data_IF_015617592930
#
_entry.id   IF_015617592930
#
_cell.length_a   1.000
_cell.length_b   1.000
_cell.length_c   1.000
_cell.angle_alpha   90.00
_cell.angle_beta   90.00
_cell.angle_gamma   90.00
#
_symmetry.space_group_name_H-M   'P 1'
#
loop_
_entity.id
_entity.type
_entity.pdbx_description
1 polymer ?
#
# COMPACT_ATOMS: atom_id res chain seq x y z
N UNK A 1 -15.10 -1.10 16.33
CA UNK A 1 -15.54 -2.95 16.62
C UNK A 1 -14.80 -4.04 16.60
N UNK A 2 -13.93 -4.06 15.59
CA UNK A 2 -13.33 -5.09 14.97
C UNK A 2 -11.42 -5.63 16.00
N UNK A 3 -11.18 -4.15 16.40
CA UNK A 3 -9.68 -4.45 17.00
C UNK A 3 -10.22 -4.98 18.63
N UNK A 4 -11.13 -5.08 18.79
CA UNK A 4 -11.57 -5.42 20.25
C UNK A 4 -11.50 -7.06 20.40
N UNK A 5 -11.26 -8.00 19.36
CA UNK A 5 -11.05 -9.16 19.26
C UNK A 5 -9.57 -9.72 20.11
N UNK A 6 -8.42 -9.16 20.03
CA UNK A 6 -7.67 -9.25 20.35
C UNK A 6 -7.71 -8.79 21.98
N UNK A 7 -8.16 -8.45 22.37
CA UNK A 7 -8.35 -7.32 23.94
C UNK A 7 -9.74 -7.92 24.35
N UNK A 8 -9.28 -8.81 25.37
CA UNK A 8 -10.68 -9.21 26.18
C UNK A 8 -11.02 -7.76 27.22
N UNK A 9 -12.38 -7.01 27.36
CA UNK A 9 -12.44 -6.36 28.01
C UNK A 9 -11.51 -4.74 28.03
N UNK A 10 -10.44 -4.53 26.90
CA UNK A 10 -9.29 -3.86 26.74
C UNK A 10 -8.02 -4.13 26.91
N UNK A 11 -7.87 -5.23 27.63
CA UNK A 11 -6.69 -6.13 27.84
C UNK A 11 -6.00 -6.90 27.00
N UNK A 12 -5.00 -6.81 27.36
CA UNK A 12 -4.28 -7.78 25.80
C UNK A 12 -3.80 -8.98 27.33
N UNK A 13 -4.17 -10.19 27.10
CA UNK A 13 -3.80 -11.42 27.83
C UNK A 13 -2.76 -12.50 27.33
N UNK A 14 -2.41 -12.63 25.62
CA UNK A 14 -1.54 -13.00 24.96
C UNK A 14 -0.40 -12.82 25.39
N UNK A 15 0.07 -12.27 26.56
CA UNK A 15 1.75 -12.16 27.24
C UNK A 15 2.43 -10.98 26.46
N UNK A 16 3.29 -10.73 26.64
CA UNK A 16 3.92 -9.39 26.40
C UNK A 16 4.87 -10.16 25.23
N UNK A 17 4.93 -11.01 25.01
CA UNK A 17 5.93 -11.49 23.86
C UNK A 17 4.77 -11.67 22.89
N UNK A 18 3.77 -12.22 22.85
CA UNK A 18 2.60 -12.17 21.59
C UNK A 18 2.48 -10.36 21.32
N UNK A 19 2.66 -9.77 22.09
CA UNK A 19 2.39 -8.05 22.44
C UNK A 19 3.15 -7.25 21.09
N UNK A 20 4.61 -8.20 21.84
CA UNK A 20 5.85 -7.46 20.67
C UNK A 20 5.76 -7.73 19.30
N UNK A 21 5.40 -9.24 19.50
CA UNK A 21 5.24 -9.85 17.99
C UNK A 21 4.24 -9.27 17.09
N UNK A 22 3.01 -9.34 17.82
CA UNK A 22 1.80 -8.58 16.98
C UNK A 22 1.86 -7.14 16.53
N UNK A 23 2.77 -6.10 17.12
CA UNK A 23 3.06 -4.81 16.86
C UNK A 23 4.16 -5.29 15.68
N UNK A 24 5.53 -5.66 15.90
CA UNK A 24 6.02 -6.20 14.95
C UNK A 24 5.87 -6.27 13.47
N UNK A 25 5.20 -7.42 13.65
CA UNK A 25 4.02 -7.95 12.47
C UNK A 25 3.80 -6.58 11.42
N UNK A 26 2.87 -5.93 12.83
CA UNK A 26 1.99 -4.71 12.22
C UNK A 26 2.75 -4.02 11.21
N UNK A 27 3.50 -3.46 12.25
CA UNK A 27 4.86 -2.48 11.15
C UNK A 27 5.34 -3.60 9.54
N UNK A 28 5.75 -4.70 10.03
CA UNK A 28 6.43 -5.10 9.34
C UNK A 28 5.41 -5.51 7.64
N UNK A 29 3.96 -5.68 8.22
CA UNK A 29 3.35 -5.38 6.81
C UNK A 29 2.60 -4.27 6.16
N UNK A 30 2.80 -3.24 7.57
CA UNK A 30 2.80 -1.59 6.71
C UNK A 30 4.08 -1.33 5.72
N UNK A 31 5.22 -1.76 6.19
CA UNK A 31 6.09 -1.25 5.88
C UNK A 31 6.22 -2.02 4.29
N UNK A 32 6.13 -3.33 4.08
CA UNK A 32 5.91 -3.87 3.05
C UNK A 32 4.95 -3.29 1.68
N UNK A 33 3.55 -3.01 2.60
CA UNK A 33 2.36 -2.27 1.62
C UNK A 33 2.99 -1.59 1.07
N UNK A 34 3.53 -0.20 2.04
CA UNK A 34 4.27 0.91 1.54
C UNK A 34 5.45 1.05 0.58
N UNK A 35 6.69 0.40 0.32
CA UNK A 35 7.29 -0.40 -0.76
C UNK A 35 6.31 -1.07 -1.91
N UNK A 36 5.61 -1.82 -1.61
CA UNK A 36 4.55 -2.37 -2.51
C UNK A 36 3.83 -1.17 -3.59
N UNK A 37 3.14 -0.10 -2.48
CA UNK A 37 3.07 0.89 -3.69
C UNK A 37 3.98 1.49 -4.53
N UNK A 38 5.54 1.85 -3.94
CA UNK A 38 6.24 2.69 -4.54
C UNK A 38 6.52 1.50 -5.76
N UNK A 39 6.69 0.39 -6.01
CA UNK A 39 6.95 -0.52 -6.68
C UNK A 39 5.72 -0.29 -7.86
N UNK A 40 4.56 -0.33 -7.64
CA UNK A 40 3.71 -0.41 -8.66
C UNK A 40 3.24 1.16 -9.09
N UNK A 41 3.93 2.19 -8.27
CA UNK A 41 3.72 3.56 -9.11
C UNK A 41 4.98 3.65 -10.25
N UNK A 42 6.15 2.94 -9.68
CA UNK A 42 7.55 2.93 -10.72
C UNK A 42 7.22 2.24 -11.91
N UNK A 43 6.33 0.88 -11.84
CA UNK A 43 6.03 -0.07 -12.43
C UNK A 43 4.51 0.64 -13.94
N UNK A 44 4.35 1.49 -13.15
CA UNK A 44 3.52 2.58 -13.94
C UNK A 44 4.22 3.35 -14.66
N UNK A 45 4.60 4.01 -14.14
CA UNK A 45 5.85 5.24 -14.95
C UNK A 45 6.47 4.67 -15.97
N UNK A 46 7.05 3.07 -15.33
CA UNK A 46 7.88 2.86 -16.66
C UNK A 46 6.82 2.49 -17.92
N UNK A 47 5.60 1.96 -17.72
CA UNK A 47 4.55 1.30 -18.51
C UNK A 47 4.03 2.98 -19.28
N UNK A 48 3.94 4.16 -18.96
CA UNK A 48 3.39 5.40 -19.49
C UNK A 48 4.29 5.94 -20.03
N UNK A 49 5.73 6.03 -19.35
CA UNK A 49 7.00 7.39 -19.89
C UNK A 49 7.60 6.77 -20.73
N UNK A 50 7.87 5.30 -20.77
CA UNK A 50 8.69 4.67 -21.39
C UNK A 50 8.31 3.42 -22.18
N UNK A 51 7.18 3.08 -22.56
CA UNK A 51 6.41 1.97 -23.07
C UNK A 51 7.22 1.01 -24.03
N UNK A 52 8.06 1.45 -24.95
CA UNK A 52 8.85 1.08 -25.65
C UNK A 52 9.97 0.08 -25.30
N UNK A 53 10.38 0.61 -23.93
CA UNK A 53 11.76 -0.33 -23.09
C UNK A 53 10.64 -1.16 -21.93
N UNK A 54 9.34 -0.86 -21.98
CA UNK A 54 8.66 -1.34 -20.46
C UNK A 54 9.10 -2.76 -20.56
N UNK A 55 9.26 -3.84 -21.96
CA UNK A 55 9.14 -5.14 -21.79
C UNK A 55 10.47 -6.12 -21.72
N UNK A 56 11.80 -4.78 -21.70
CA UNK A 56 12.73 -5.20 -21.34
C UNK A 56 12.80 -4.45 -20.03
N UNK A 57 12.47 -4.16 -19.66
CA UNK A 57 12.91 -2.95 -18.27
C UNK A 57 12.10 -4.03 -17.04
N UNK A 58 10.90 -4.65 -17.37
CA UNK A 58 9.94 -4.88 -16.49
C UNK A 58 9.80 -6.67 -16.79
N UNK A 59 10.41 -7.16 -15.77
CA UNK A 59 10.53 -8.84 -16.50
C UNK A 59 10.15 -9.95 -14.79
N UNK A 60 9.11 -10.51 -14.97
CA UNK A 60 8.92 -11.29 -13.86
C UNK A 60 9.79 -11.61 -12.86
N UNK A 61 11.24 -11.77 -13.38
CA UNK A 61 12.16 -12.48 -12.51
C UNK A 61 12.65 -11.16 -11.85
N UNK A 62 12.68 -9.78 -12.43
CA UNK A 62 12.80 -9.18 -11.71
C UNK A 62 11.92 -8.28 -10.45
N UNK A 63 10.64 -8.41 -11.21
CA UNK A 63 9.79 -8.32 -10.03
C UNK A 63 9.97 -8.85 -8.87
N UNK A 64 9.90 -10.45 -9.33
CA UNK A 64 9.98 -11.30 -8.43
C UNK A 64 11.25 -10.99 -7.13
N UNK A 65 12.48 -10.77 -7.69
CA UNK A 65 13.38 -9.98 -6.96
C UNK A 65 13.24 -8.88 -5.89
N UNK A 66 12.64 -7.63 -6.57
CA UNK A 66 12.46 -6.27 -6.12
C UNK A 66 11.33 -6.43 -4.88
N UNK A 67 10.30 -7.35 -5.23
CA UNK A 67 9.23 -7.62 -4.34
C UNK A 67 9.95 -8.32 -3.05
N UNK A 68 10.73 -9.71 -3.26
CA UNK A 68 11.37 -10.08 -2.48
C UNK A 68 12.89 -9.21 -1.57
N UNK A 69 13.17 -8.18 -1.95
CA UNK A 69 14.02 -7.53 -1.08
C UNK A 69 13.65 -6.31 -0.66
N UNK A 70 12.08 -6.16 -1.27
CA UNK A 70 11.13 -5.33 -0.60
C UNK A 70 10.55 -5.95 1.26
N UNK A 71 10.61 -6.84 0.93
CA UNK A 71 10.27 -7.85 2.31
C UNK A 71 11.26 -8.31 3.21
N UNK A 72 12.49 -8.14 2.54
CA UNK A 72 13.68 -8.14 3.62
C UNK A 72 14.48 -6.92 3.98
N UNK A 73 13.93 -6.04 3.06
CA UNK A 73 14.76 -4.68 3.81
C UNK A 73 13.61 -4.18 4.52
N UNK A 74 11.94 -4.59 4.72
CA UNK A 74 10.61 -4.29 5.66
C UNK A 74 11.56 -5.42 6.49
N UNK A 75 11.76 -6.43 6.91
CA UNK A 75 12.25 -6.93 7.92
C UNK A 75 13.46 -6.72 9.05
N UNK A 76 14.42 -6.32 8.21
CA UNK A 76 15.47 -5.84 8.63
C UNK A 76 15.53 -4.29 9.42
N UNK A 77 14.56 -3.36 8.44
CA UNK A 77 14.60 -2.32 9.04
C UNK A 77 13.77 -2.56 10.42
N UNK A 78 12.48 -2.89 10.16
CA UNK A 78 11.79 -3.00 11.54
C UNK A 78 12.46 -3.63 13.06
N UNK A 79 12.84 -5.07 12.53
CA UNK A 79 13.76 -5.12 13.63
C UNK A 79 14.88 -4.55 14.25
N UNK A 80 15.43 -3.53 13.74
CA UNK A 80 16.31 -2.38 14.10
C UNK A 80 15.33 -1.27 14.84
N UNK A 81 14.30 -1.55 14.48
CA UNK A 81 13.24 -0.05 14.53
C UNK A 81 12.70 -0.62 15.99
N UNK A 82 12.34 -1.89 16.14
CA UNK A 82 11.87 -2.42 17.49
C UNK A 82 12.43 -3.30 18.22
N UNK A 83 14.19 -3.44 18.20
CA UNK A 83 15.03 -3.80 18.34
C UNK A 83 14.84 -4.18 20.37
N UNK A 84 14.34 -3.12 20.93
CA UNK A 84 14.80 -3.09 22.68
C UNK A 84 13.23 -3.50 22.99
N UNK A 85 12.25 -3.64 22.23
CA UNK A 85 11.06 -4.43 22.66
C UNK A 85 10.45 -5.81 22.40
N UNK A 86 11.80 -6.18 21.39
CA UNK A 86 11.67 -7.83 20.54
C UNK A 86 12.42 -8.35 22.40
N UNK A 87 13.88 -7.81 22.55
CA UNK A 87 14.73 -8.27 22.99
C UNK A 87 14.32 -8.54 24.57
N UNK A 88 13.60 -7.32 25.12
CA UNK A 88 12.94 -7.49 26.42
C UNK A 88 11.40 -6.76 25.90
N UNK A 89 10.46 -8.07 26.24
CA UNK A 89 8.76 -7.69 26.23
C UNK A 89 8.54 -6.98 27.52
N UNK A 90 7.66 -6.11 27.28
CA UNK A 90 6.83 -5.70 28.43
C UNK A 90 7.62 -4.74 28.83
N UNK A 91 8.81 -4.49 28.92
CA UNK A 91 9.46 -3.50 29.83
C UNK A 91 8.59 -1.99 29.85
N UNK A 92 8.17 -1.55 29.31
CA UNK A 92 7.14 -0.29 29.76
C UNK A 92 5.62 -0.48 29.54
N UNK A 93 5.24 -1.92 29.84
CA UNK A 93 4.19 -1.99 30.78
C UNK A 93 4.40 -1.51 32.23
N UNK A 94 3.17 -0.69 32.20
CA UNK A 94 2.94 -0.34 33.78
C UNK A 94 1.76 -1.03 34.55
N UNK A 95 1.05 -1.77 34.29
CA UNK A 95 -0.13 -2.55 34.64
C UNK A 95 -0.30 -3.74 33.63
N UNK A 96 -0.42 -4.97 34.39
CA UNK A 96 -0.89 -5.76 33.85
C UNK A 96 -2.03 -5.95 32.57
N UNK A 97 -2.04 -6.36 31.86
CA UNK A 97 -3.16 -6.10 30.42
C UNK A 97 -2.69 -5.12 29.78
N UNK A 98 -1.93 -4.51 29.61
CA UNK A 98 -0.95 -3.88 29.05
C UNK A 98 -0.44 -4.16 27.97
N UNK A 99 -0.56 -3.63 26.46
CA UNK A 99 0.53 -3.87 25.35
C UNK A 99 1.23 -2.34 24.53
N UNK A 100 2.07 -2.37 25.74
CA UNK A 100 2.67 -1.03 24.86
C UNK A 100 4.05 -0.93 24.57
N UNK A 101 4.35 -0.71 23.31
CA UNK A 101 5.77 -0.47 22.46
C UNK A 101 5.74 1.12 22.26
N UNK A 102 7.20 0.93 22.99
CA UNK A 102 7.65 2.40 22.94
C UNK A 102 9.04 2.26 21.80
N UNK A 103 8.94 3.77 20.92
CA UNK A 103 9.73 3.61 20.29
C UNK A 103 10.49 5.09 20.58
N UNK A 104 12.15 4.95 20.65
CA UNK A 104 12.92 6.22 20.87
C UNK A 104 12.32 7.41 19.63
N UNK A 105 12.50 8.88 20.03
CA UNK A 105 11.45 9.56 19.41
C UNK A 105 12.64 9.91 17.80
N UNK A 106 13.98 9.81 18.09
CA UNK A 106 14.80 9.93 17.02
C UNK A 106 14.43 8.89 15.85
N UNK A 107 14.27 7.74 16.21
CA UNK A 107 13.60 6.71 15.71
C UNK A 107 11.91 6.88 14.81
N UNK A 108 11.40 7.54 15.59
CA UNK A 108 10.77 7.71 15.35
C UNK A 108 10.65 8.81 14.03
N UNK A 109 10.91 9.96 14.16
CA UNK A 109 11.52 10.95 13.22
C UNK A 109 11.91 9.92 12.31
N UNK A 110 13.12 9.20 12.03
CA UNK A 110 13.43 8.36 11.33
C UNK A 110 12.68 7.75 10.09
N UNK A 111 11.58 7.19 11.41
CA UNK A 111 10.48 6.35 10.67
C UNK A 111 9.18 7.09 10.05
N UNK A 112 8.83 8.57 10.35
CA UNK A 112 7.74 9.37 9.53
C UNK A 112 8.88 9.47 8.65
N UNK A 113 10.26 9.81 8.20
CA UNK A 113 10.23 10.46 7.25
C UNK A 113 10.67 8.85 6.00
N UNK A 114 11.16 7.75 6.30
CA UNK A 114 10.85 6.69 5.55
C UNK A 114 10.05 5.97 5.53
N UNK A 115 9.26 6.31 5.89
CA UNK A 115 7.54 4.87 5.63
C UNK A 115 6.64 6.16 5.62
N UNK A 116 6.79 7.34 5.32
CA UNK A 116 5.15 8.46 4.89
C UNK A 116 6.24 9.46 4.46
N UNK A 117 7.10 10.49 4.76
CA UNK A 117 7.34 11.69 3.49
C UNK A 117 7.76 10.93 2.21
N UNK A 118 8.85 10.15 2.73
CA UNK A 118 10.11 9.96 0.93
C UNK A 118 8.52 8.91 0.49
N UNK A 119 8.29 7.78 0.48
CA UNK A 119 7.21 7.25 -0.15
C UNK A 119 6.21 8.21 -0.60
N UNK A 120 4.96 8.96 0.18
CA UNK A 120 4.84 10.04 -0.75
C UNK A 120 5.35 11.02 -1.49
N UNK A 121 6.17 11.31 -1.24
CA UNK A 121 7.06 12.33 -2.34
C UNK A 121 7.59 11.41 -3.54
N UNK A 122 8.24 10.19 -3.80
CA UNK A 122 8.31 9.92 -3.95
C UNK A 122 7.07 9.61 -5.76
N UNK A 123 6.20 8.74 -4.86
CA UNK A 123 4.83 8.81 -5.55
C UNK A 123 3.91 9.93 -6.08
N UNK A 124 3.81 10.74 -5.58
CA UNK A 124 3.11 11.97 -5.97
C UNK A 124 4.43 12.80 -7.25
N UNK A 125 5.64 12.66 -7.20
CA UNK A 125 6.85 13.17 -7.86
C UNK A 125 6.43 11.84 -9.56
N UNK A 126 6.32 10.76 -9.50
CA UNK A 126 5.61 9.67 -10.45
C UNK A 126 4.32 9.88 -10.92
N UNK A 127 3.46 10.20 -10.42
CA UNK A 127 2.51 10.71 -10.47
C UNK A 127 1.97 11.78 -11.33
N UNK A 128 2.76 12.69 -11.32
CA UNK A 128 2.97 14.09 -11.80
C UNK A 128 3.10 13.76 -12.98
N UNK A 129 4.62 13.44 -13.35
CA UNK A 129 5.61 13.20 -14.34
C UNK A 129 4.56 12.16 -15.49
N UNK A 130 3.97 10.88 -14.99
CA UNK A 130 2.57 10.02 -15.36
C UNK A 130 1.66 11.28 -16.39
N UNK A 131 0.96 12.33 -15.60
CA UNK A 131 0.14 12.91 -15.78
C UNK A 131 0.63 14.32 -16.81
N UNK A 132 1.95 14.53 -16.65
CA UNK A 132 2.05 15.28 -17.65
C UNK A 132 2.32 14.70 -18.89
N UNK A 133 3.03 13.57 -19.09
CA UNK A 133 3.32 12.70 -20.60
C UNK A 133 2.16 11.91 -20.74
N UNK A 134 1.29 12.17 -19.98
CA UNK A 134 -0.28 11.67 -20.59
C UNK A 134 -1.04 13.01 -21.38
N UNK A 135 -1.03 14.13 -20.85
CA UNK A 135 -1.89 14.99 -21.07
C UNK A 135 -0.64 15.68 -22.41
N UNK A 136 0.42 15.80 -22.60
CA UNK A 136 1.10 16.04 -23.83
C UNK A 136 0.66 15.19 -24.97
N UNK A 137 0.50 13.82 -24.44
CA UNK A 137 0.53 12.98 -26.01
C UNK A 137 -1.13 13.39 -26.28
N UNK A 138 -1.96 13.48 -24.96
CA UNK A 138 -3.63 13.66 -25.56
C UNK A 138 -3.67 15.01 -26.31
N UNK A 139 -2.97 15.90 -25.95
CA UNK A 139 -2.87 17.36 -26.85
C UNK A 139 -2.22 16.89 -28.08
N UNK A 140 -1.10 15.93 -28.52
CA UNK A 140 -0.59 15.88 -29.62
C UNK A 140 -1.39 14.58 -30.43
N UNK A 141 -2.08 14.29 -29.81
CA UNK A 141 -3.25 13.43 -30.83
C UNK A 141 -4.19 14.21 -31.49
N UNK A 142 -4.55 15.53 -30.65
CA UNK A 142 -5.72 16.22 -30.99
C UNK A 142 -5.56 16.78 -32.74
N UNK A 143 -4.46 17.05 -32.92
CA UNK A 143 -3.64 17.99 -33.91
C UNK A 143 -3.45 17.06 -35.13
N UNK A 144 -3.86 15.51 -35.15
CA UNK A 144 -3.47 14.64 -36.26
C UNK A 144 -4.48 13.54 -37.10
N UNK A 145 -5.67 14.39 -37.36
CA UNK A 145 -6.74 13.32 -37.51
C UNK A 145 -7.14 13.51 -39.06
N UNK A 146 -6.60 12.57 -39.84
CA UNK A 146 -6.77 11.91 -41.28
C UNK A 146 -6.22 10.91 -42.39
N UNK A 147 -5.50 9.95 -41.82
CA UNK A 147 -4.53 9.04 -42.36
C UNK A 147 -4.54 7.47 -41.31
N UNK A 148 -4.69 7.39 -40.19
CA UNK A 148 -3.91 6.08 -39.53
C UNK A 148 -4.91 5.94 -38.91
N UNK A 149 -6.84 5.21 -39.67
CA UNK A 149 -7.68 5.19 -38.14
C UNK A 149 -7.67 3.84 -38.06
N UNK A 150 -6.92 3.00 -37.89
CA UNK A 150 -7.40 1.61 -37.78
C UNK A 150 -5.79 1.78 -36.44
N UNK A 151 -4.33 1.39 -36.39
CA UNK A 151 -3.01 1.66 -35.83
C UNK A 151 -3.23 2.68 -35.01
N UNK A 152 -3.89 3.66 -35.05
CA UNK A 152 -4.39 5.41 -33.96
C UNK A 152 -5.67 4.46 -33.09
N UNK A 153 -6.30 3.09 -33.76
CA UNK A 153 -7.35 3.16 -32.41
C UNK A 153 -7.17 2.17 -31.65
N UNK A 154 -6.50 1.05 -31.77
CA UNK A 154 -6.16 0.41 -31.29
C UNK A 154 -4.71 0.71 -29.85
N UNK A 155 -4.30 1.89 -30.57
CA UNK A 155 -2.71 3.04 -29.46
C UNK A 155 -3.72 3.43 -29.03
N UNK A 156 -5.15 4.27 -29.24
CA UNK A 156 -5.69 4.98 -29.05
C UNK A 156 -6.16 4.27 -27.30
N UNK A 157 -7.32 3.04 -27.84
CA UNK A 157 -7.63 2.08 -26.77
C UNK A 157 -6.91 2.01 -25.63
N UNK A 158 -5.98 1.63 -25.76
CA UNK A 158 -4.53 0.81 -24.94
C UNK A 158 -4.10 2.30 -24.19
N UNK A 159 -4.01 3.43 -24.68
CA UNK A 159 -3.66 4.65 -23.97
C UNK A 159 -4.71 5.28 -22.65
N UNK A 160 -6.00 5.16 -23.03
CA UNK A 160 -6.98 5.26 -22.52
C UNK A 160 -7.09 4.76 -20.89
N UNK A 161 -6.91 3.45 -21.69
CA UNK A 161 -6.93 2.20 -20.19
C UNK A 161 -5.88 3.06 -19.44
N UNK A 162 -4.43 2.64 -19.95
CA UNK A 162 -3.40 3.20 -18.80
C UNK A 162 -3.66 4.72 -18.33
N UNK A 163 -4.36 5.20 -18.94
CA UNK A 163 -4.64 6.83 -18.06
C UNK A 163 -5.69 6.45 -17.11
N UNK A 164 -6.65 5.76 -17.57
CA UNK A 164 -7.70 5.27 -16.06
C UNK A 164 -6.91 4.26 -15.31
N UNK A 165 -6.28 3.32 -15.21
CA UNK A 165 -5.13 3.08 -14.66
C UNK A 165 -4.47 4.11 -13.67
N UNK A 166 -3.80 4.99 -13.98
CA UNK A 166 -3.04 6.15 -13.39
C UNK A 166 -3.63 6.63 -12.56
N UNK A 167 -5.54 7.51 -13.38
CA UNK A 167 -6.36 7.71 -12.58
C UNK A 167 -6.36 7.51 -11.09
N UNK A 168 -6.79 5.65 -10.85
CA UNK A 168 -7.27 4.69 -9.95
C UNK A 168 -6.00 4.76 -8.67
N UNK A 169 -4.54 5.02 -9.36
CA UNK A 169 -3.84 5.27 -8.91
C UNK A 169 -3.65 6.05 -7.75
N UNK A 170 -3.59 7.33 -8.38
CA UNK A 170 -4.01 8.67 -7.57
C UNK A 170 -4.73 8.02 -6.43
N UNK A 171 -6.08 7.86 -6.89
CA UNK A 171 -7.01 7.25 -6.07
C UNK A 171 -6.47 6.88 -4.45
N UNK A 172 -5.48 5.84 -4.72
CA UNK A 172 -4.88 4.55 -3.23
C UNK A 172 -4.04 5.05 -2.68
N UNK A 173 -3.57 5.95 -3.61
CA UNK A 173 -2.59 7.39 -3.16
C UNK A 173 -3.28 7.96 -1.57
N UNK A 174 -3.92 8.79 -2.35
CA UNK A 174 -4.71 9.41 -1.63
C UNK A 174 -5.58 9.20 -0.25
N UNK A 175 -6.48 7.47 -0.45
CA UNK A 175 -6.57 6.72 0.67
C UNK A 175 -5.68 6.29 1.46
N UNK A 176 -4.32 5.83 1.06
CA UNK A 176 -3.55 5.89 1.81
C UNK A 176 -2.95 6.26 2.56
N UNK A 177 -2.53 7.94 2.27
CA UNK A 177 -3.03 9.32 2.89
C UNK A 177 -3.67 9.74 3.86
N UNK A 178 -4.99 9.56 3.52
CA UNK A 178 -5.90 9.47 4.57
C UNK A 178 -5.48 8.59 5.68
N UNK A 179 -5.37 7.46 5.29
CA UNK A 179 -5.77 6.63 6.31
C UNK A 179 -4.18 6.65 7.02
N UNK A 180 -3.26 7.46 6.83
CA UNK A 180 -1.83 6.80 7.72
C UNK A 180 -1.64 8.18 8.09
N UNK A 181 -2.06 9.32 7.67
CA UNK A 181 -1.42 10.80 7.94
C UNK A 181 -1.90 10.97 9.82
N UNK A 182 -3.16 10.52 9.66
CA UNK A 182 -3.28 10.42 11.21
C UNK A 182 -2.76 9.80 12.48
N UNK A 183 -2.07 9.28 11.92
CA UNK A 183 -1.01 7.97 12.67
C UNK A 183 0.24 8.23 12.72
N UNK A 184 0.82 9.03 11.99
CA UNK A 184 2.27 10.06 11.97
C UNK A 184 1.92 10.88 12.63
N UNK A 185 1.09 11.61 12.59
CA UNK A 185 0.84 12.97 12.82
C UNK A 185 0.77 12.90 14.44
N UNK A 186 0.04 11.68 15.24
CA UNK A 186 0.02 11.40 16.34
C UNK A 186 1.98 10.98 17.08
N UNK A 187 2.34 10.56 16.21
CA UNK A 187 3.65 9.80 16.52
C UNK A 187 4.70 11.24 16.41
N UNK A 188 4.60 12.11 15.94
CA UNK A 188 5.57 13.39 15.78
C UNK A 188 5.14 14.13 16.74
N UNK A 189 3.73 14.40 16.92
CA UNK A 189 3.54 15.55 18.07
C UNK A 189 4.02 15.17 19.57
N UNK A 190 3.87 13.81 19.94
CA UNK A 190 4.27 13.31 21.07
C UNK A 190 3.81 13.69 22.77
N UNK A 191 3.10 12.58 22.89
CA UNK A 191 2.48 12.40 24.52
C UNK A 191 1.84 13.62 25.37
N UNK A 192 1.58 15.12 24.60
CA UNK A 192 1.22 16.03 25.72
C UNK A 192 -0.01 16.92 25.20
N UNK A 193 -0.78 15.91 23.84
CA UNK A 193 -2.34 16.81 23.91
C UNK A 193 -2.65 15.30 24.38
N UNK A 194 -3.57 15.47 25.10
CA UNK A 194 -5.36 14.81 25.76
C UNK A 194 -5.92 14.10 24.09
N UNK A 195 -5.41 13.12 24.03
CA UNK A 195 -6.21 12.40 23.13
C UNK A 195 -7.12 11.01 24.07
N UNK A 196 -7.92 11.36 23.97
CA UNK A 196 -9.05 10.56 24.77
C UNK A 196 -8.56 9.15 23.81
N UNK A 197 -8.93 7.95 24.95
CA UNK A 197 -8.64 6.58 24.56
C UNK A 197 -9.67 6.29 22.91
N UNK A 198 -11.18 6.98 22.80
CA UNK A 198 -11.86 7.19 21.60
C UNK A 198 -10.91 7.45 20.65
N UNK A 199 -10.18 8.76 20.53
CA UNK A 199 -9.64 8.83 19.51
C UNK A 199 -8.05 8.22 19.14
N UNK A 200 -7.54 7.60 19.97
CA UNK A 200 -6.49 6.64 19.90
C UNK A 200 -7.12 5.45 18.77
N UNK A 201 -8.35 5.15 19.21
CA UNK A 201 -8.91 3.42 19.27
C UNK A 201 -9.31 3.57 17.49
N UNK A 202 -9.47 5.46 17.39
CA UNK A 202 -10.07 5.72 15.53
C UNK A 202 -9.21 5.81 14.57
N UNK A 203 -7.85 6.39 15.14
CA UNK A 203 -6.59 6.58 14.52
C UNK A 203 -5.98 4.61 14.19
N UNK A 204 -6.25 4.29 15.00
CA UNK A 204 -5.45 3.06 14.82
C UNK A 204 -6.67 2.09 14.49
N UNK A 205 -7.93 2.20 14.07
CA UNK A 205 -9.02 1.96 13.52
C UNK A 205 -9.07 2.25 11.97
N UNK A 206 -8.59 3.75 11.49
CA UNK A 206 -8.24 4.56 10.26
C UNK A 206 -6.75 3.48 9.73
N UNK A 207 -5.77 3.55 10.56
CA UNK A 207 -4.56 2.48 9.43
C UNK A 207 -4.46 1.66 9.48
N UNK A 208 -4.95 0.69 10.03
CA UNK A 208 -5.37 -0.80 9.83
C UNK A 208 -6.73 -0.63 8.92
N UNK A 209 -7.52 0.01 8.49
CA UNK A 209 -8.20 -0.31 7.57
C UNK A 209 -7.76 0.38 6.21
N UNK A 210 -6.64 0.81 6.01
CA UNK A 210 -5.83 1.49 4.76
C UNK A 210 -6.06 -0.09 3.92
N UNK A 211 -5.37 -1.34 4.89
CA UNK A 211 -5.56 -2.78 4.21
C UNK A 211 -6.41 -3.27 3.94
N UNK A 212 -7.89 -3.05 4.51
CA UNK A 212 -9.02 -3.71 3.76
C UNK A 212 -9.58 -2.70 2.54
N UNK A 213 -9.00 -1.26 2.67
CA UNK A 213 -9.40 -0.54 1.47
C UNK A 213 -8.28 -1.34 0.06
N UNK A 214 -7.60 -2.06 0.03
CA UNK A 214 -6.73 -2.62 -0.74
C UNK A 214 -7.12 -3.21 -2.00
N UNK A 215 -7.69 -4.74 -1.37
CA UNK A 215 -8.88 -5.47 -2.27
C UNK A 215 -9.82 -4.49 -2.88
N UNK A 216 -10.59 -3.53 -1.80
CA UNK A 216 -11.64 -2.84 -2.41
C UNK A 216 -11.19 -1.83 -3.98
N UNK A 217 -10.18 -1.70 -3.99
CA UNK A 217 -9.48 -0.39 -4.90
C UNK A 217 -9.44 -1.48 -5.69
N UNK A 218 -8.62 -2.25 -5.91
CA UNK A 218 -8.47 -3.22 -6.82
C UNK A 218 -9.43 -3.81 -7.31
N UNK A 219 -10.97 -3.98 -6.99
CA UNK A 219 -12.32 -4.43 -7.20
C UNK A 219 -12.60 -3.21 -7.85
N UNK A 220 -12.92 -2.19 -7.49
CA UNK A 220 -13.30 -0.70 -8.55
C UNK A 220 -12.65 -0.32 -9.83
N UNK A 221 -11.37 -0.92 -9.67
CA UNK A 221 -9.94 -0.14 -10.65
C UNK A 221 -9.65 -1.38 -11.74
N UNK A 222 -9.55 -2.55 -11.70
CA UNK A 222 -9.38 -3.79 -12.29
C UNK A 222 -10.40 -4.02 -12.84
N UNK A 223 -10.91 -4.31 -13.86
CA UNK A 223 -11.76 -4.86 -14.84
C UNK A 223 -11.70 -6.47 -14.46
N UNK A 224 -10.46 -7.04 -15.11
CA UNK A 224 -9.93 -8.29 -15.05
C UNK A 224 -10.22 -9.14 -13.55
N UNK A 225 -9.68 -7.66 -12.68
CA UNK A 225 -9.71 -8.61 -11.34
C UNK A 225 -11.59 -8.77 -10.71
N UNK A 226 -12.37 -8.08 -11.27
CA UNK A 226 -13.35 -7.49 -11.02
C UNK A 226 -14.42 -9.29 -11.47
N UNK A 227 -13.82 -9.51 -12.48
CA UNK A 227 -14.28 -11.05 -13.26
C UNK A 227 -13.75 -12.25 -12.19
N UNK A 228 -12.37 -11.83 -11.91
CA UNK A 228 -11.76 -12.64 -10.55
C UNK A 228 -12.50 -13.15 -9.55
N UNK A 229 -12.76 -11.91 -8.83
CA UNK A 229 -13.95 -12.12 -7.72
C UNK A 229 -15.04 -12.65 -8.00
N UNK A 230 -15.69 -12.09 -8.84
CA UNK A 230 -17.34 -12.95 -9.80
C UNK A 230 -16.81 -14.25 -9.56
N UNK A 231 -15.81 -14.32 -10.10
CA UNK A 231 -15.41 -16.64 -10.54
C UNK A 231 -15.66 -17.00 -9.34
N UNK A 232 -14.69 -16.14 -8.22
CA UNK A 232 -14.50 -16.48 -6.73
C UNK A 232 -15.89 -16.70 -6.11
N UNK A 233 -16.68 -15.87 -5.90
CA UNK A 233 -17.98 -15.66 -5.56
C UNK A 233 -18.62 -16.21 -5.84
N UNK A 234 -19.16 -16.66 -7.55
CA UNK A 234 -20.07 -17.34 -7.64
C UNK A 234 -19.56 -19.10 -7.36
N UNK A 235 -18.55 -18.99 -7.13
CA UNK A 235 -17.86 -20.57 -6.87
C UNK A 235 -17.62 -21.23 -8.13
N UNK A 236 -17.75 -20.66 -9.17
CA UNK A 236 -17.46 -21.16 -10.69
C UNK A 236 -16.15 -21.24 -10.84
N UNK A 237 -15.12 -21.28 -9.61
CA UNK A 237 -14.00 -21.35 -9.75
C UNK A 237 -13.84 -23.18 -9.57
N UNK A 238 -14.52 -23.71 -9.01
CA UNK A 238 -14.92 -25.23 -8.65
C UNK A 238 -15.90 -26.00 -9.30
N UNK A 239 -15.82 -25.36 -10.71
CA UNK A 239 -17.02 -26.00 -11.22
C UNK A 239 -15.89 -26.78 -12.57
N UNK A 240 -16.06 -28.09 -13.06
CA UNK A 240 -15.22 -28.78 -13.64
C UNK A 240 -14.88 -27.78 -14.86
N UNK A 241 -13.33 -28.30 -15.31
CA UNK A 241 -12.98 -27.31 -16.65
C UNK A 241 -12.48 -25.89 -16.21
N UNK A 242 -12.55 -25.26 -14.53
CA UNK A 242 -12.12 -23.84 -14.23
C UNK A 242 -10.89 -23.55 -14.72
N UNK A 243 -9.98 -24.45 -14.77
CA UNK A 243 -8.77 -24.33 -15.07
C UNK A 243 -8.27 -23.96 -16.29
N UNK A 244 -9.65 -23.82 -17.33
CA UNK A 244 -9.24 -23.26 -18.70
C UNK A 244 -9.86 -22.27 -18.90
N UNK A 245 -10.48 -21.41 -18.24
CA UNK A 245 -10.97 -19.93 -18.04
C UNK A 245 -10.21 -19.04 -18.17
N UNK A 246 -10.47 -18.41 -19.80
CA UNK A 246 -9.69 -17.19 -19.87
C UNK A 246 -10.19 -16.38 -19.09
N UNK A 247 -9.41 -15.65 -18.58
CA UNK A 247 -9.92 -14.63 -17.44
C UNK A 247 -9.59 -13.08 -17.88
N UNK A 248 -8.02 -13.36 -18.90
CA UNK A 248 -7.88 -12.71 -19.53
C UNK A 248 -8.00 -12.67 -21.11
#
# INVERSE_FOLDING_TARGET
>A
MSFQIVLIDGCWFLGDLMCSLHVFIDYLVTSSSIGTMVLISVDRYVAICDPLHYSSKITEQRVKFCVGLCWLCSVLYNSLLLKDNLEEPGLYNSCIGECVVVINYVVGLVDVVLSFLGPVTVIIFLYMRVFVVALSQARAMRSHITSVQIQASVSVTVKKSELKAARTLGVVVLVFLICLCPYYFVVITGQDTLLNTSSAGFVICLFYFNSCLNPVIYAFFYPWFRKCLKLIVTLQILQPGSSEAKIL
#
